data_IF_699268682127
#
_entry.id   IF_699268682127
#
_cell.length_a   1.000
_cell.length_b   1.000
_cell.length_c   1.000
_cell.angle_alpha   90.00
_cell.angle_beta   90.00
_cell.angle_gamma   90.00
#
_symmetry.space_group_name_H-M   'P 1'
#
loop_
_entity.id
_entity.type
_entity.pdbx_description
1 polymer ?
#
# COMPACT_ATOMS: atom_id res chain seq x y z
N UNK A 1 5.75 1.48 -23.61
CA UNK A 1 6.52 0.56 -22.79
C UNK A 1 5.55 0.74 -21.45
N UNK A 2 5.46 -0.98 -20.77
CA UNK A 2 4.51 -1.23 -19.79
C UNK A 2 5.29 -0.36 -18.63
N UNK A 3 4.37 0.13 -17.27
CA UNK A 3 5.00 0.73 -16.62
C UNK A 3 5.68 -0.03 -15.40
N UNK A 4 6.78 -0.48 -14.52
CA UNK A 4 7.02 -0.78 -13.56
C UNK A 4 6.33 -0.86 -12.34
N UNK A 5 5.52 -1.38 -11.80
CA UNK A 5 4.38 -1.57 -10.50
C UNK A 5 5.13 -2.58 -9.20
N UNK A 6 5.27 -1.88 -8.21
CA UNK A 6 5.25 -2.67 -6.71
C UNK A 6 4.12 -2.45 -6.56
N UNK A 7 3.52 -3.56 -6.09
CA UNK A 7 2.46 -3.97 -5.27
C UNK A 7 2.52 -4.94 -3.98
N UNK A 8 1.80 -4.36 -3.04
CA UNK A 8 1.98 -4.33 -1.34
C UNK A 8 0.35 -4.71 -1.37
N UNK A 9 0.23 -6.32 -0.92
CA UNK A 9 -0.63 -6.85 -0.06
C UNK A 9 -0.61 -6.60 1.53
N UNK A 10 -1.16 -5.68 1.93
CA UNK A 10 -1.50 -5.29 3.34
C UNK A 10 -2.24 -6.53 4.19
N UNK A 11 -2.83 -7.46 3.94
CA UNK A 11 -3.70 -8.51 4.60
C UNK A 11 -2.28 -9.55 4.63
N UNK A 12 -2.62 -9.75 5.63
CA UNK A 12 -2.08 -11.49 6.02
C UNK A 12 -2.93 -12.51 6.13
N UNK A 13 -3.69 -12.80 5.76
CA UNK A 13 -4.94 -13.90 5.70
C UNK A 13 -4.90 -14.01 4.17
N UNK A 14 -4.13 -15.34 4.04
CA UNK A 14 -4.14 -15.73 2.27
C UNK A 14 -5.48 -15.94 1.59
N UNK A 15 -6.83 -16.49 2.19
CA UNK A 15 -7.63 -16.24 1.94
C UNK A 15 -8.99 -15.14 1.97
N UNK A 16 -8.17 -14.11 2.11
CA UNK A 16 -8.50 -12.24 2.53
C UNK A 16 -9.16 -12.18 1.10
N UNK A 17 -10.38 -11.37 0.92
CA UNK A 17 -11.25 -10.76 -0.67
C UNK A 17 -10.11 -9.66 -0.87
N UNK A 18 -9.08 -8.93 -0.39
CA UNK A 18 -7.94 -8.24 -0.38
C UNK A 18 -7.00 -8.94 -1.46
N UNK A 19 -6.52 -10.51 -1.07
CA UNK A 19 -5.88 -11.27 -1.51
C UNK A 19 -6.48 -11.31 -3.69
N UNK A 20 -7.67 -11.45 -3.30
CA UNK A 20 -8.41 -11.41 -4.30
C UNK A 20 -8.45 -10.68 -5.10
N UNK A 21 -8.59 -9.55 -4.98
CA UNK A 21 -8.76 -7.65 -5.21
C UNK A 21 -7.05 -7.85 -5.66
N UNK A 22 -6.21 -8.09 -5.17
CA UNK A 22 -4.74 -7.95 -5.07
C UNK A 22 -4.35 -8.66 -6.85
N UNK A 23 -4.10 -10.12 -6.35
CA UNK A 23 -4.08 -11.10 -7.65
C UNK A 23 -4.87 -10.28 -8.70
N UNK A 24 -6.19 -10.29 -8.76
CA UNK A 24 -6.60 -10.00 -9.91
C UNK A 24 -6.06 -8.56 -10.76
N UNK A 25 -5.58 -7.72 -9.87
CA UNK A 25 -4.90 -6.45 -10.23
C UNK A 25 -3.30 -7.00 -11.02
N UNK A 26 -3.06 -7.43 -10.54
CA UNK A 26 -1.47 -7.73 -10.90
C UNK A 26 -1.33 -8.87 -12.20
N UNK A 27 -2.25 -9.82 -12.25
CA UNK A 27 -2.76 -10.31 -13.35
C UNK A 27 -2.96 -9.47 -14.61
N UNK A 28 -3.91 -8.64 -14.44
CA UNK A 28 -4.37 -7.74 -15.24
C UNK A 28 -3.35 -6.44 -15.60
N UNK A 29 -2.52 -6.02 -14.71
CA UNK A 29 -1.60 -5.38 -14.99
C UNK A 29 -0.37 -5.86 -15.92
N UNK A 30 0.06 -7.00 -15.81
CA UNK A 30 0.54 -8.01 -16.50
C UNK A 30 0.32 -8.71 -17.51
N UNK A 31 -0.99 -9.00 -17.76
CA UNK A 31 -1.55 -9.00 -19.13
C UNK A 31 -1.69 -7.63 -20.03
N UNK A 32 -1.51 -6.41 -19.68
CA UNK A 32 -1.29 -5.14 -20.02
C UNK A 32 0.06 -4.59 -20.57
N UNK A 33 1.04 -6.20 -20.40
CA UNK A 33 2.08 -5.41 -20.41
C UNK A 33 2.96 -4.52 -19.40
N UNK A 34 2.67 -4.32 -18.47
CA UNK A 34 3.37 -3.71 -17.09
C UNK A 34 4.15 -5.14 -16.47
N UNK A 35 5.21 -4.57 -15.83
CA UNK A 35 6.30 -5.60 -15.05
C UNK A 35 5.66 -5.51 -13.45
N UNK A 36 5.50 -6.58 -12.86
CA UNK A 36 5.07 -6.60 -11.60
C UNK A 36 6.09 -7.24 -10.22
N UNK A 37 5.93 -6.52 -9.38
CA UNK A 37 6.91 -7.26 -8.35
C UNK A 37 5.72 -7.13 -7.28
N UNK A 38 5.53 -8.06 -6.65
CA UNK A 38 4.31 -8.49 -5.49
C UNK A 38 4.55 -9.13 -4.65
N UNK A 39 4.24 -8.08 -3.88
CA UNK A 39 4.88 -8.65 -1.96
C UNK A 39 3.26 -8.93 -1.36
N UNK A 40 3.41 -10.04 -0.71
CA UNK A 40 2.25 -11.02 0.27
C UNK A 40 3.18 -10.52 1.76
N UNK A 41 2.54 -9.47 2.30
CA UNK A 41 3.43 -9.57 3.37
C UNK A 41 3.12 -10.39 4.41
N UNK A 42 1.74 -11.56 4.50
CA UNK A 42 1.93 -12.27 6.04
C UNK A 42 2.47 -13.81 4.93
N UNK A 43 3.14 -13.54 3.97
CA UNK A 43 4.16 -14.82 3.31
C UNK A 43 5.42 -14.16 3.73
N UNK A 44 5.59 -12.65 4.08
CA UNK A 44 7.21 -12.78 4.42
C UNK A 44 7.61 -12.58 5.63
N UNK A 45 8.81 -13.43 6.07
CA UNK A 45 9.23 -13.20 7.75
C UNK A 45 10.05 -11.89 7.80
N UNK A 46 9.65 -11.35 8.75
CA UNK A 46 10.34 -10.02 9.33
C UNK A 46 9.92 -9.59 10.92
N UNK A 47 10.76 -8.64 11.57
CA UNK A 47 9.72 -8.37 12.75
C UNK A 47 9.19 -6.49 12.20
N UNK A 48 7.93 -6.77 12.67
CA UNK A 48 7.02 -5.21 12.24
C UNK A 48 7.54 -4.20 13.11
N UNK A 49 8.39 -4.49 14.46
CA UNK A 49 8.62 -3.65 15.41
C UNK A 49 9.53 -3.42 14.87
N UNK A 50 9.76 -1.33 14.91
CA UNK A 50 11.18 -0.80 14.81
C UNK A 50 11.43 -0.51 16.27
N UNK A 51 12.45 -1.46 16.69
CA UNK A 51 12.58 -1.46 18.48
C UNK A 51 13.53 -0.69 19.05
N UNK A 52 14.24 0.00 18.48
CA UNK A 52 15.36 1.38 18.63
C UNK A 52 14.56 2.71 18.04
N UNK A 53 13.64 3.04 17.34
CA UNK A 53 12.97 3.88 16.62
C UNK A 53 13.94 4.68 15.71
N UNK A 54 14.05 5.48 15.57
CA UNK A 54 14.97 6.25 14.63
C UNK A 54 16.75 6.52 15.26
N UNK A 55 16.65 6.01 16.61
CA UNK A 55 18.28 5.94 17.34
C UNK A 55 19.23 5.47 16.62
N UNK A 56 19.09 4.13 16.57
CA UNK A 56 19.86 2.87 16.25
C UNK A 56 19.61 2.06 15.13
N UNK A 57 20.11 1.93 14.09
CA UNK A 57 20.04 1.27 12.85
C UNK A 57 19.64 -0.11 13.26
N UNK A 58 18.53 -0.88 13.07
CA UNK A 58 18.22 -2.11 12.67
C UNK A 58 18.22 -2.56 11.22
N UNK A 59 18.45 -3.74 11.10
CA UNK A 59 19.30 -4.59 9.64
C UNK A 59 17.72 -4.61 9.20
N UNK A 60 17.03 -4.54 7.78
CA UNK A 60 16.68 -5.23 6.87
C UNK A 60 16.83 -6.61 6.73
N UNK A 61 15.86 -7.50 7.10
CA UNK A 61 15.24 -9.00 6.37
C UNK A 61 14.95 -8.53 5.13
N UNK A 62 15.90 -10.17 4.27
CA UNK A 62 15.76 -10.17 3.00
C UNK A 62 14.55 -9.44 2.51
N UNK A 63 13.58 -9.71 2.65
CA UNK A 63 11.86 -9.73 2.24
C UNK A 63 11.85 -8.04 2.30
N UNK A 64 12.02 -7.42 3.05
CA UNK A 64 12.18 -5.71 3.54
C UNK A 64 13.11 -5.34 2.51
N UNK A 65 14.34 -5.78 1.99
CA UNK A 65 15.41 -5.47 1.46
C UNK A 65 14.40 -5.30 0.03
N UNK A 66 14.16 -6.54 -0.31
CA UNK A 66 13.23 -6.62 -1.37
C UNK A 66 12.26 -5.65 -1.84
N UNK A 67 11.61 -5.52 -1.08
CA UNK A 67 10.03 -4.36 -0.70
C UNK A 67 10.83 -2.91 -1.23
N UNK A 68 12.37 -2.59 -0.53
CA UNK A 68 12.53 -0.95 -0.66
C UNK A 68 13.54 -1.13 -1.99
N UNK A 69 13.86 -2.24 -2.39
CA UNK A 69 14.61 -2.24 -4.22
C UNK A 69 13.43 -2.07 -4.78
N UNK A 70 11.95 -2.73 -4.65
CA UNK A 70 10.70 -2.38 -5.42
C UNK A 70 10.16 -1.21 -5.67
N UNK A 71 10.03 -0.66 -4.54
CA UNK A 71 9.91 1.11 -4.38
C UNK A 71 10.42 1.69 -5.03
N UNK A 72 11.93 1.23 -5.06
CA UNK A 72 13.19 2.63 -5.76
C UNK A 72 12.67 2.08 -7.35
N UNK A 73 12.46 1.24 -7.94
CA UNK A 73 12.48 0.64 -9.26
C UNK A 73 11.57 1.15 -9.94
N UNK A 74 10.14 0.96 -9.05
CA UNK A 74 8.73 1.43 -9.61
C UNK A 74 8.48 3.12 -9.92
N UNK A 75 7.66 2.70 -10.91
CA UNK A 75 6.79 4.00 -11.30
C UNK A 75 5.83 4.28 -10.40
N UNK A 76 5.21 3.23 -10.39
CA UNK A 76 3.39 2.97 -9.87
C UNK A 76 3.88 2.25 -8.51
N UNK A 77 3.05 2.53 -7.16
CA UNK A 77 2.69 1.91 -6.03
C UNK A 77 1.27 1.34 -5.99
N UNK A 78 1.01 -0.02 -5.79
CA UNK A 78 -0.74 -0.39 -5.28
C UNK A 78 -0.41 -0.76 -4.21
N UNK A 79 -1.05 -0.65 -3.37
CA UNK A 79 -1.39 -0.73 -1.77
C UNK A 79 -2.82 -1.20 -1.97
N UNK A 80 -2.87 -2.72 -1.27
CA UNK A 80 -3.84 -3.23 -0.89
C UNK A 80 -4.51 -3.99 0.10
N UNK A 81 -5.52 -3.07 1.14
CA UNK A 81 -5.64 -3.94 2.64
C UNK A 81 -6.92 -3.85 3.20
N UNK A 82 -7.19 -4.18 4.05
CA UNK A 82 -8.44 -4.33 4.55
C UNK A 82 -8.34 -3.33 5.96
N UNK A 83 -9.58 -2.18 6.25
CA UNK A 83 -9.10 -1.82 7.27
C UNK A 83 -9.94 -1.85 8.68
N UNK A 84 -8.57 -1.89 9.63
CA UNK A 84 -9.26 -2.81 10.81
C UNK A 84 -9.25 -1.87 11.70
N UNK A 85 -9.40 -1.57 12.78
CA UNK A 85 -9.57 -0.55 14.04
C UNK A 85 -9.93 1.21 12.98
N UNK A 86 -9.96 0.96 12.02
CA UNK A 86 -9.93 2.34 11.43
C UNK A 86 -8.29 2.75 11.01
N UNK A 87 -7.60 1.86 10.63
CA UNK A 87 -6.37 1.92 10.67
C UNK A 87 -5.80 1.08 9.48
N UNK A 88 -4.71 0.62 8.79
CA UNK A 88 -4.33 -0.76 7.90
C UNK A 88 -3.73 -1.45 9.22
N UNK A 89 -3.63 -2.89 8.88
CA UNK A 89 -3.06 -4.00 9.87
C UNK A 89 -1.54 -3.89 10.05
N UNK A 90 -1.39 -4.35 11.19
CA UNK A 90 0.00 -3.81 11.78
C UNK A 90 1.03 -4.56 11.62
N UNK A 91 1.37 -5.72 10.93
CA UNK A 91 2.13 -6.34 9.55
C UNK A 91 2.38 -4.90 8.84
N UNK A 92 1.42 -4.51 8.17
CA UNK A 92 1.68 -3.30 6.94
C UNK A 92 1.88 -2.06 7.82
N UNK A 93 1.71 -1.49 8.77
CA UNK A 93 2.35 -0.59 9.54
C UNK A 93 3.97 -0.80 9.72
N UNK A 94 4.36 -2.01 10.39
CA UNK A 94 5.40 -2.25 10.59
C UNK A 94 6.00 -2.45 9.28
N UNK A 95 5.91 -2.49 8.25
CA UNK A 95 6.36 -2.84 7.12
C UNK A 95 6.80 -1.43 6.50
N UNK A 96 5.75 -0.35 6.86
CA UNK A 96 6.48 0.98 6.59
C UNK A 96 7.12 1.48 7.58
N UNK A 97 6.83 1.44 8.86
CA UNK A 97 7.89 1.63 10.15
C UNK A 97 9.66 1.28 9.60
N UNK A 98 9.55 -0.24 9.30
CA UNK A 98 10.67 -0.40 8.80
C UNK A 98 11.70 -0.33 7.34
N UNK A 99 10.49 -0.10 6.13
CA UNK A 99 11.40 0.06 5.04
C UNK A 99 11.41 1.86 5.15
N UNK A 100 10.32 2.68 5.59
CA UNK A 100 10.39 4.18 5.14
C UNK A 100 11.30 5.09 5.80
N UNK A 101 12.81 4.50 6.16
CA UNK A 101 13.79 5.05 7.13
C UNK A 101 14.43 6.44 6.78
N UNK A 102 14.97 7.03 7.93
CA UNK A 102 15.90 8.63 6.94
C UNK A 102 16.84 8.15 5.74
N UNK A 103 17.15 8.85 4.92
CA UNK A 103 17.83 8.55 4.04
C UNK A 103 17.72 7.70 2.89
N UNK A 104 16.43 7.05 3.17
CA UNK A 104 16.31 6.39 1.97
C UNK A 104 14.52 6.65 1.25
N UNK A 105 13.93 6.69 2.39
CA UNK A 105 12.46 7.34 1.73
C UNK A 105 12.23 8.68 1.95
N UNK A 106 13.26 9.51 3.18
CA UNK A 106 13.55 11.12 3.35
C UNK A 106 14.59 11.28 3.80
N UNK A 107 14.59 12.58 3.81
CA UNK A 107 16.13 13.25 4.44
C UNK A 107 15.62 14.27 4.90
N UNK A 108 15.72 14.83 6.19
CA UNK A 108 15.79 16.29 7.05
C UNK A 108 16.50 17.34 6.91
N UNK A 109 16.22 18.08 5.97
CA UNK A 109 17.28 19.52 5.87
C UNK A 109 17.88 20.05 6.89
N UNK A 110 19.16 20.78 7.11
CA UNK A 110 19.63 20.65 8.19
C UNK A 110 19.50 22.68 8.31
N UNK A 111 19.06 22.40 9.74
CA UNK A 111 18.28 24.00 10.42
C UNK A 111 17.08 24.09 10.10
N UNK A 112 16.49 23.31 9.06
CA UNK A 112 15.20 23.54 8.50
C UNK A 112 13.73 22.61 9.23
N UNK A 113 12.64 22.94 9.34
CA UNK A 113 11.74 21.71 9.56
C UNK A 113 11.36 21.16 8.20
N UNK A 114 11.49 21.48 7.02
CA UNK A 114 11.20 20.83 5.58
C UNK A 114 11.97 19.27 5.34
N UNK A 115 11.96 18.56 4.66
CA UNK A 115 12.62 17.37 4.03
C UNK A 115 12.54 17.24 2.90
N UNK A 116 13.53 16.59 2.24
CA UNK A 116 13.52 15.77 0.97
C UNK A 116 12.77 14.48 0.63
N UNK A 117 12.22 14.43 0.06
CA UNK A 117 11.37 13.29 -0.34
C UNK A 117 11.58 12.41 -1.66
N UNK A 118 12.36 11.06 -1.30
CA UNK A 118 13.65 10.60 -1.81
C UNK A 118 12.69 9.29 -2.93
N UNK A 119 11.46 9.19 -2.38
CA UNK A 119 10.57 8.66 -3.60
C UNK A 119 9.72 9.67 -4.71
N UNK A 120 10.21 10.72 -4.62
CA UNK A 120 9.23 11.29 -5.43
C UNK A 120 9.42 10.46 -6.84
N UNK A 121 8.32 11.11 -7.97
CA UNK A 121 8.20 11.22 -9.45
C UNK A 121 7.13 9.83 -9.53
N UNK A 122 6.82 9.11 -8.55
CA UNK A 122 6.22 7.54 -8.35
C UNK A 122 4.51 8.36 -8.31
N UNK A 123 3.79 7.18 -8.89
CA UNK A 123 2.13 8.00 -8.47
C UNK A 123 1.63 6.48 -7.18
N UNK A 124 0.79 6.28 -7.03
CA UNK A 124 -0.11 5.26 -6.31
C UNK A 124 -1.66 4.89 -6.48
N UNK A 125 -2.00 3.93 -6.38
CA UNK A 125 -3.10 3.37 -6.21
C UNK A 125 -3.68 2.58 -5.26
N UNK A 126 -4.02 3.11 -3.91
CA UNK A 126 -4.52 2.25 -2.60
C UNK A 126 -6.04 1.94 -2.97
N UNK A 127 -6.32 0.63 -2.25
CA UNK A 127 -7.65 -0.40 -2.63
C UNK A 127 -7.61 -0.72 -1.13
N UNK A 128 -8.49 -0.37 -0.73
CA UNK A 128 -9.06 -0.70 1.13
C UNK A 128 -10.43 -1.54 0.62
N UNK A 129 -10.12 -2.08 1.45
CA UNK A 129 -12.17 -2.89 2.08
C UNK A 129 -12.29 -2.96 3.38
N UNK A 130 -13.44 -2.65 3.91
CA UNK A 130 -14.05 -2.87 5.00
C UNK A 130 -15.32 -2.85 5.33
N UNK A 131 -15.93 -3.21 6.29
CA UNK A 131 -17.33 -3.77 6.67
C UNK A 131 -17.98 -2.87 7.21
N UNK A 132 -17.78 -1.34 7.48
CA UNK A 132 -18.03 -0.05 7.77
C UNK A 132 -18.64 0.46 6.90
N UNK A 133 -19.62 0.66 6.69
CA UNK A 133 -20.51 1.66 5.26
C UNK A 133 -19.30 2.82 5.11
N UNK A 134 -18.57 3.04 3.62
CA UNK A 134 -17.84 3.88 3.37
C UNK A 134 -17.86 5.40 3.66
N UNK A 135 -19.65 5.81 3.50
CA UNK A 135 -20.04 7.01 4.02
C UNK A 135 -19.93 7.45 5.01
N UNK A 136 -20.18 6.55 6.09
CA UNK A 136 -19.82 6.83 7.80
C UNK A 136 -18.52 6.86 8.06
N UNK A 137 -17.67 5.52 7.56
CA UNK A 137 -16.25 5.71 7.49
C UNK A 137 -15.63 6.99 7.60
N UNK A 138 -16.24 7.68 6.64
CA UNK A 138 -15.50 9.10 5.60
C UNK A 138 -16.25 10.56 6.60
N UNK A 139 -17.85 10.41 6.80
CA UNK A 139 -18.18 11.56 7.77
C UNK A 139 -18.06 11.44 9.25
N UNK A 140 -18.17 10.25 9.38
CA UNK A 140 -18.14 10.15 11.21
C UNK A 140 -16.66 10.14 11.90
N UNK A 141 -16.14 8.94 11.02
CA UNK A 141 -14.62 8.66 11.63
C UNK A 141 -13.31 8.93 10.72
N UNK A 142 -13.88 10.28 9.64
CA UNK A 142 -13.02 11.23 8.92
C UNK A 142 -11.78 10.39 8.07
N UNK A 143 -12.30 8.77 7.61
CA UNK A 143 -11.20 8.36 7.06
C UNK A 143 -9.61 8.50 7.22
N UNK A 144 -9.91 8.02 8.64
CA UNK A 144 -8.13 7.91 9.63
C UNK A 144 -7.21 7.04 8.35
N UNK A 145 -7.49 6.00 8.40
CA UNK A 145 -6.62 5.00 7.52
C UNK A 145 -6.32 5.78 6.05
N UNK A 146 -7.55 6.00 5.31
CA UNK A 146 -6.95 6.82 4.32
C UNK A 146 -5.83 7.97 4.19
N UNK A 147 -6.21 9.03 5.28
CA UNK A 147 -5.16 10.28 5.36
C UNK A 147 -3.75 9.55 5.90
N UNK A 148 -4.25 9.05 6.82
CA UNK A 148 -2.62 7.61 7.13
C UNK A 148 -1.42 7.85 5.70
N UNK A 149 -2.45 6.27 5.29
CA UNK A 149 -1.62 5.74 3.98
C UNK A 149 -1.32 7.24 2.92
N UNK A 150 -2.30 8.16 2.38
CA UNK A 150 -2.09 8.80 1.48
C UNK A 150 -1.22 10.13 2.21
N UNK A 151 -1.22 10.85 3.08
CA UNK A 151 -1.04 12.04 3.59
C UNK A 151 0.58 12.25 4.28
N UNK A 152 0.33 10.91 5.32
CA UNK A 152 1.25 10.75 6.28
C UNK A 152 2.40 9.74 6.05
N UNK A 153 2.14 9.06 4.87
CA UNK A 153 2.77 7.71 4.33
C UNK A 153 3.54 8.10 3.09
N UNK A 154 2.51 8.23 2.08
CA UNK A 154 2.94 8.01 0.53
C UNK A 154 3.39 9.44 0.01
N UNK A 155 2.45 10.54 0.46
CA UNK A 155 2.54 12.20 -0.32
C UNK A 155 3.92 12.47 1.13
N UNK A 156 4.04 11.84 2.04
CA UNK A 156 4.72 12.40 3.03
C UNK A 156 6.70 12.16 1.98
N UNK A 157 6.63 10.91 1.83
CA UNK A 157 7.59 10.59 1.07
C UNK A 157 8.00 11.15 -0.72
N UNK A 158 6.72 11.62 -0.87
CA UNK A 158 6.93 12.13 -1.90
C UNK A 158 5.76 10.95 -3.60
N UNK A 159 5.67 9.89 -3.16
CA UNK A 159 4.56 9.42 -4.17
C UNK A 159 3.10 10.29 -4.52
N UNK A 160 3.18 10.49 -4.86
CA UNK A 160 2.05 11.41 -5.89
C UNK A 160 1.44 11.38 -7.42
N UNK A 161 0.38 11.14 -8.04
CA UNK A 161 -0.88 11.47 -6.96
C UNK A 161 -0.97 10.03 -6.73
N UNK A 162 -1.51 10.12 -5.66
CA UNK A 162 -2.50 8.73 -4.65
C UNK A 162 -4.00 8.99 -4.98
N UNK A 163 -4.29 7.77 -5.76
CA UNK A 163 -5.65 7.21 -5.87
C UNK A 163 -6.08 6.48 -5.26
N UNK A 164 -7.38 6.66 -4.46
CA UNK A 164 -8.15 5.66 -3.76
C UNK A 164 -9.22 4.92 -4.29
N UNK A 165 -9.32 3.70 -3.70
CA UNK A 165 -10.41 3.43 -4.18
C UNK A 165 -11.00 2.01 -2.53
N UNK A 166 -11.95 2.31 -1.80
CA UNK A 166 -12.43 2.02 -1.06
C UNK A 166 -13.91 0.95 -1.81
N UNK A 167 -14.02 -0.06 -0.61
CA UNK A 167 -14.44 -1.06 -0.82
C UNK A 167 -15.49 -1.70 0.17
N UNK A 168 -16.49 -1.49 0.16
CA UNK A 168 -17.10 -1.93 1.76
C UNK A 168 -19.17 -1.63 0.95
N UNK A 169 -19.57 -2.13 2.23
CA UNK A 169 -19.63 -3.27 3.37
C UNK A 169 -18.88 -4.71 2.60
N UNK A 170 -18.25 -5.14 2.82
CA UNK A 170 -17.56 -6.09 2.32
C UNK A 170 -18.57 -7.71 2.88
N UNK A 171 -18.89 -7.76 3.82
CA UNK A 171 -19.42 -8.69 5.09
C UNK A 171 -20.54 -8.88 4.26
N UNK A 172 -21.64 -8.04 3.65
CA UNK A 172 -22.76 -8.15 3.20
C UNK A 172 -22.75 -7.84 1.23
N UNK A 173 -21.88 -8.13 0.95
CA UNK A 173 -21.51 -8.04 -0.82
C UNK A 173 -21.98 -9.46 -0.88
N UNK A 174 -22.87 -8.98 -2.12
CA UNK A 174 -23.30 -10.39 -2.94
C UNK A 174 -22.19 -11.04 -3.77
N UNK A 175 -22.20 -12.04 -4.27
CA UNK A 175 -21.53 -12.76 -5.55
C UNK A 175 -21.34 -11.80 -6.54
N UNK A 176 -22.19 -11.15 -7.33
CA UNK A 176 -22.42 -10.61 -8.02
C UNK A 176 -21.18 -9.29 -7.98
N UNK A 177 -22.23 -8.79 -6.80
CA UNK A 177 -21.00 -7.51 -6.30
C UNK A 177 -19.99 -7.43 -6.10
N UNK A 178 -19.04 -8.63 -5.64
CA UNK A 178 -17.46 -8.96 -5.28
C UNK A 178 -17.19 -9.28 -7.02
N UNK A 179 -17.76 -10.01 -7.38
CA UNK A 179 -17.18 -9.90 -9.11
C UNK A 179 -17.16 -7.99 -9.91
N UNK A 180 -18.26 -7.56 -9.45
CA UNK A 180 -17.93 -6.28 -10.24
C UNK A 180 -16.59 -5.44 -9.24
N UNK A 181 -16.29 -5.71 -8.16
CA UNK A 181 -15.00 -4.95 -7.64
C UNK A 181 -14.03 -5.52 -8.00
N UNK A 182 -14.03 -6.99 -8.77
CA UNK A 182 -12.57 -7.42 -9.32
C UNK A 182 -12.73 -7.59 -10.85
N UNK A 183 -13.79 -6.98 -11.47
CA UNK A 183 -14.11 -6.79 -12.70
C UNK A 183 -13.08 -4.92 -12.95
N UNK A 184 -13.35 -4.38 -11.87
CA UNK A 184 -12.82 -2.82 -11.23
C UNK A 184 -11.56 -3.24 -11.04
N UNK A 185 -10.73 -3.91 -10.71
CA UNK A 185 -9.52 -4.00 -10.70
C UNK A 185 -8.61 -4.37 -11.90
N UNK A 186 -9.41 -5.46 -12.64
CA UNK A 186 -8.50 -5.35 -14.34
C UNK A 186 -9.37 -4.42 -14.74
N UNK A 187 -10.10 -3.29 -14.79
CA UNK A 187 -9.94 -2.17 -15.37
C UNK A 187 -9.05 -1.15 -15.04
N UNK A 188 -8.30 -1.10 -14.12
CA UNK A 188 -7.97 0.00 -12.91
C UNK A 188 -6.16 -0.73 -13.61
N UNK A 189 -5.76 -1.61 -13.31
CA UNK A 189 -4.53 -2.20 -13.87
C UNK A 189 -4.21 -2.04 -15.37
N UNK A 190 -4.89 -1.93 -16.36
CA UNK A 190 -4.94 -1.57 -17.46
C UNK A 190 -4.82 -0.20 -18.08
N UNK A 191 -4.91 0.47 -17.07
CA UNK A 191 -4.63 2.31 -17.32
C UNK A 191 -3.42 2.91 -16.26
N UNK A 192 -3.01 1.98 -15.44
CA UNK A 192 -1.83 1.85 -14.50
C UNK A 192 -0.97 2.62 -15.37
#
# INVERSE_FOLDING_TARGET
MGKKIAMILGSPDPDSFCRALADRYAESAEQAGNEVRYFRLGEIEFDPVLRHGYNQRQELEPGLKDIQEAFTWSEHVVVVFPVWWGSMPAIMKGMFDRVFLPGYAFKYRENSQFWDKLLAGRSAHVITTMDTPPWYFRLVYRSPAHNQIRRTILEFVGIKPVEMTVLGPVRYASAAKRQTWLDRMSAFARKA
#
